data_IF_837316671590
#
_entry.id   IF_837316671590
#
_cell.length_a   1.000
_cell.length_b   1.000
_cell.length_c   1.000
_cell.angle_alpha   90.00
_cell.angle_beta   90.00
_cell.angle_gamma   90.00
#
_symmetry.space_group_name_H-M   'P 1'
#
loop_
_entity.id
_entity.type
_entity.pdbx_description
1 polymer ?
#
# COMPACT_ATOMS: atom_id res chain seq x y z
N UNK A 1 -10.44 -16.63 10.02
CA UNK A 1 -9.67 -15.92 8.82
C UNK A 1 -8.26 -17.05 8.84
N UNK A 2 -8.16 -17.77 7.51
CA UNK A 2 -6.94 -18.33 7.78
C UNK A 2 -5.40 -17.50 7.06
N UNK A 3 -4.65 -17.16 7.75
CA UNK A 3 -3.46 -15.96 6.71
C UNK A 3 -3.38 -16.11 6.00
N UNK A 4 -2.29 -17.43 6.00
CA UNK A 4 -1.58 -18.09 5.02
C UNK A 4 -2.30 -18.24 3.56
N UNK A 5 -4.02 -18.52 3.63
CA UNK A 5 -4.58 -18.56 2.58
C UNK A 5 -4.90 -16.88 2.16
N UNK A 6 -5.21 -16.45 3.21
CA UNK A 6 -5.73 -14.98 2.68
C UNK A 6 -4.70 -13.78 1.86
N UNK A 7 -3.49 -14.20 3.04
CA UNK A 7 -2.26 -13.13 2.75
C UNK A 7 -1.04 -13.63 1.21
N UNK A 8 -0.87 -14.97 1.02
CA UNK A 8 -0.15 -15.46 0.59
C UNK A 8 -0.43 -16.32 -0.62
N UNK A 9 -1.54 -16.72 -0.85
CA UNK A 9 -2.27 -17.40 -2.03
C UNK A 9 -3.07 -16.21 -2.73
N UNK A 10 -2.99 -16.38 -4.00
CA UNK A 10 -3.27 -15.46 -5.04
C UNK A 10 -4.84 -16.21 -5.55
N UNK A 11 -4.89 -17.60 -5.36
CA UNK A 11 -5.92 -18.59 -5.82
C UNK A 11 -7.27 -18.22 -4.90
N UNK A 12 -8.68 -18.44 -5.65
CA UNK A 12 -9.74 -18.42 -4.93
C UNK A 12 -10.42 -16.81 -4.79
N UNK A 13 -11.28 -16.59 -4.08
CA UNK A 13 -12.08 -15.64 -3.24
C UNK A 13 -12.38 -15.72 -2.12
N UNK A 14 -11.99 -14.37 -1.87
CA UNK A 14 -12.51 -13.12 -0.18
C UNK A 14 -13.56 -13.00 -0.73
N UNK A 15 -14.64 -12.68 0.65
CA UNK A 15 -15.45 -11.66 1.07
C UNK A 15 -15.52 -10.80 1.19
N UNK A 16 -16.26 -9.46 1.69
CA UNK A 16 -15.67 -8.33 2.52
C UNK A 16 -15.24 -8.09 3.54
N UNK A 17 -15.50 -9.26 4.52
CA UNK A 17 -15.22 -9.26 5.87
C UNK A 17 -13.49 -9.45 6.04
N UNK A 18 -13.18 -10.63 5.30
CA UNK A 18 -12.03 -11.44 5.15
C UNK A 18 -10.99 -10.60 4.20
N UNK A 19 -11.19 -9.87 3.14
CA UNK A 19 -10.88 -8.57 2.80
C UNK A 19 -10.59 -7.66 3.70
N UNK A 20 -11.40 -6.92 4.16
CA UNK A 20 -11.17 -5.86 5.38
C UNK A 20 -9.92 -6.36 6.72
N UNK A 21 -10.08 -7.65 6.86
CA UNK A 21 -8.92 -8.30 8.08
C UNK A 21 -8.09 -8.30 7.42
N UNK A 22 -7.27 -8.80 6.24
CA UNK A 22 -6.79 -9.10 5.34
C UNK A 22 -6.11 -7.96 5.34
N UNK A 23 -6.50 -6.80 4.67
CA UNK A 23 -5.76 -5.17 4.36
C UNK A 23 -5.69 -4.77 5.85
N UNK A 24 -6.38 -4.90 6.44
CA UNK A 24 -5.79 -3.84 8.10
C UNK A 24 -4.72 -4.43 8.83
N UNK A 25 -4.47 -6.35 8.44
CA UNK A 25 -3.21 -6.40 9.12
C UNK A 25 -1.95 -6.29 8.05
N UNK A 26 -2.27 -6.04 6.88
CA UNK A 26 -1.30 -5.58 5.70
C UNK A 26 -0.63 -4.29 5.72
N UNK A 27 -1.74 -3.68 6.03
CA UNK A 27 -1.65 -2.07 6.30
C UNK A 27 -0.91 -2.00 7.64
N UNK A 28 -1.11 -2.62 8.94
CA UNK A 28 -0.53 -2.24 9.96
C UNK A 28 0.86 -2.80 9.47
N UNK A 29 1.08 -3.93 8.96
CA UNK A 29 2.62 -4.69 9.03
C UNK A 29 3.59 -3.48 7.61
N UNK A 30 2.73 -2.86 7.03
CA UNK A 30 3.69 -2.05 6.22
C UNK A 30 3.87 -0.65 6.79
N UNK A 31 2.77 0.12 7.88
CA UNK A 31 3.02 0.96 8.65
C UNK A 31 4.29 0.64 8.81
N UNK A 32 4.69 -0.40 9.74
CA UNK A 32 5.71 -0.78 10.78
C UNK A 32 7.07 -0.55 9.81
N UNK A 33 7.35 -1.34 8.59
CA UNK A 33 8.29 -1.31 8.05
C UNK A 33 8.51 -0.02 7.21
N UNK A 34 7.65 1.19 7.63
CA UNK A 34 7.76 2.37 7.10
C UNK A 34 8.47 3.21 7.70
N UNK A 35 7.68 2.75 9.27
CA UNK A 35 8.91 3.38 10.77
C UNK A 35 9.61 2.81 11.03
N UNK A 36 9.75 1.72 10.89
CA UNK A 36 11.47 1.15 10.83
C UNK A 36 12.11 1.68 9.58
N UNK A 37 11.98 2.04 8.67
CA UNK A 37 12.46 2.42 7.57
C UNK A 37 13.20 3.76 8.01
N UNK A 38 12.22 4.97 8.14
CA UNK A 38 12.64 5.92 8.50
C UNK A 38 13.37 6.25 9.87
N UNK A 39 12.95 5.62 11.12
CA UNK A 39 13.67 5.62 12.12
C UNK A 39 14.72 4.74 12.48
N UNK A 40 14.86 3.88 11.99
CA UNK A 40 15.58 2.85 12.52
C UNK A 40 17.07 2.87 11.67
N UNK A 41 16.60 2.36 10.01
CA UNK A 41 17.40 2.12 9.40
C UNK A 41 16.52 2.34 8.20
N UNK A 42 17.37 2.55 6.64
CA UNK A 42 16.39 2.58 5.30
C UNK A 42 16.46 1.29 4.67
N UNK A 43 17.50 0.24 4.88
CA UNK A 43 17.31 -1.12 4.76
C UNK A 43 15.98 -1.61 5.03
N UNK A 44 14.87 -1.56 6.31
CA UNK A 44 14.19 -1.81 6.08
C UNK A 44 13.11 -1.85 5.04
N UNK A 45 13.14 -0.23 4.26
CA UNK A 45 12.52 -0.34 3.32
C UNK A 45 12.13 -1.66 2.16
N UNK A 46 13.39 -2.21 2.01
CA UNK A 46 13.38 -3.60 1.64
C UNK A 46 12.35 -4.52 1.65
N UNK A 47 11.69 -4.98 3.53
CA UNK A 47 11.17 -5.19 3.44
C UNK A 47 9.17 -5.15 2.41
N UNK A 48 8.97 -4.16 1.70
CA UNK A 48 7.77 -3.22 1.30
C UNK A 48 7.86 -4.68 0.61
N UNK A 49 8.73 -4.90 -0.70
CA UNK A 49 8.53 -6.01 -1.82
C UNK A 49 7.44 -6.86 -1.54
N UNK A 50 7.76 -8.05 -0.54
CA UNK A 50 7.27 -8.99 -0.04
C UNK A 50 5.55 -9.10 0.59
N UNK A 51 5.58 -7.70 0.97
CA UNK A 51 4.18 -7.09 1.47
C UNK A 51 3.34 -6.60 0.19
N UNK A 52 4.01 -5.83 -0.65
CA UNK A 52 3.34 -5.86 -2.27
C UNK A 52 2.79 -7.00 -2.66
N UNK A 53 3.37 -8.26 -3.05
CA UNK A 53 3.22 -9.01 -3.21
C UNK A 53 1.47 -9.88 -2.42
N UNK A 54 1.66 -9.42 -0.80
CA UNK A 54 0.44 -10.02 0.03
C UNK A 54 -0.97 -8.67 -0.20
N UNK A 55 -0.52 -7.67 -0.91
CA UNK A 55 -1.61 -6.95 -1.18
C UNK A 55 -2.24 -7.25 -2.39
N UNK A 56 -1.26 -7.69 -3.61
CA UNK A 56 -1.66 -8.35 -5.23
C UNK A 56 -2.77 -9.23 -4.66
N UNK A 57 -2.65 -10.60 -3.61
CA UNK A 57 -3.05 -11.57 -3.45
C UNK A 57 -4.36 -11.36 -2.51
N UNK A 58 -4.79 -10.31 -1.71
CA UNK A 58 -5.94 -9.72 -1.47
C UNK A 58 -7.03 -8.92 -2.33
N UNK A 59 -6.14 -8.21 -2.97
CA UNK A 59 -7.13 -7.68 -4.22
C UNK A 59 -7.17 -8.11 -5.16
N UNK A 60 -6.64 -9.46 -5.58
CA UNK A 60 -6.62 -10.31 -6.66
C UNK A 60 -8.25 -10.97 -6.06
N UNK A 61 -7.87 -11.79 -4.80
CA UNK A 61 -8.85 -12.78 -4.77
C UNK A 61 -10.40 -11.82 -4.17
N UNK A 62 -10.26 -10.45 -4.13
CA UNK A 62 -11.49 -9.79 -3.59
C UNK A 62 -12.40 -9.32 -5.02
N UNK A 63 -11.26 -8.94 -6.23
CA UNK A 63 -11.51 -9.01 -7.45
C UNK A 63 -12.06 -10.06 -7.95
N UNK A 64 -11.24 -11.26 -7.77
CA UNK A 64 -12.12 -12.56 -8.24
C UNK A 64 -13.69 -12.86 -7.85
N UNK A 65 -13.98 -12.41 -6.43
CA UNK A 65 -15.13 -12.32 -6.14
C UNK A 65 -16.15 -12.07 -6.59
N UNK A 66 -15.74 -10.53 -7.27
CA UNK A 66 -16.59 -10.04 -8.07
C UNK A 66 -16.71 -10.87 -9.66
N UNK A 67 -16.05 -12.05 -9.67
CA UNK A 67 -16.16 -12.14 -11.31
C UNK A 67 -14.80 -11.42 -12.05
N UNK A 68 -13.72 -10.40 -11.65
CA UNK A 68 -13.28 -10.02 -12.08
C UNK A 68 -11.61 -10.53 -12.03
N UNK A 69 -11.15 -9.65 -13.07
CA UNK A 69 -9.52 -9.95 -13.77
C UNK A 69 -9.11 -9.33 -12.71
N UNK A 70 -7.59 -9.80 -11.48
CA UNK A 70 -6.63 -8.88 -10.64
C UNK A 70 -6.23 -8.95 -11.51
N UNK A 71 -5.86 -8.74 -13.40
CA UNK A 71 -5.26 -7.64 -13.91
C UNK A 71 -5.53 -6.02 -13.39
N UNK A 72 -6.93 -6.50 -12.76
CA UNK A 72 -7.59 -4.61 -12.20
C UNK A 72 -6.89 -3.82 -11.32
N UNK A 73 -6.07 -4.75 -10.18
CA UNK A 73 -5.83 -4.60 -9.60
C UNK A 73 -4.08 -2.89 -9.56
N UNK A 74 -4.24 -3.12 -10.86
CA UNK A 74 -2.83 -2.40 -11.86
C UNK A 74 -3.64 -1.05 -11.77
N UNK A 75 -5.13 -0.72 -11.67
CA UNK A 75 -5.91 0.55 -11.84
C UNK A 75 -5.94 1.15 -10.18
N UNK A 76 -5.99 0.31 -9.29
CA UNK A 76 -5.94 0.43 -7.91
C UNK A 76 -4.28 0.75 -7.60
N UNK A 77 -3.42 0.12 -7.93
CA UNK A 77 -2.24 0.51 -7.48
C UNK A 77 -1.53 1.86 -8.51
N UNK A 78 -2.18 2.09 -9.28
CA UNK A 78 -1.92 3.05 -9.89
C UNK A 78 -3.39 4.18 -9.33
N UNK A 79 -4.25 4.01 -8.72
CA UNK A 79 -4.70 5.37 -7.89
C UNK A 79 -4.20 5.44 -6.49
N UNK A 80 -3.77 4.20 -5.99
CA UNK A 80 -2.81 4.43 -4.65
C UNK A 80 -1.70 5.63 -5.23
N UNK A 81 -0.71 5.39 -5.79
CA UNK A 81 0.22 6.36 -6.57
C UNK A 81 -0.40 7.84 -6.31
N UNK A 82 -1.57 7.87 -7.40
CA UNK A 82 -1.95 9.17 -7.27
C UNK A 82 -2.51 9.97 -6.32
N UNK A 83 -3.04 8.89 -5.01
CA UNK A 83 -3.88 9.64 -4.03
C UNK A 83 -2.71 9.88 -3.24
N UNK A 84 -2.04 9.11 -2.69
CA UNK A 84 -0.63 8.96 -2.12
C UNK A 84 0.05 10.26 -2.30
N UNK A 85 0.58 10.62 -3.46
CA UNK A 85 1.03 11.60 -4.01
C UNK A 85 0.37 13.10 -3.66
N UNK A 86 -0.73 13.41 -4.39
CA UNK A 86 -1.99 14.20 -3.85
C UNK A 86 -1.84 14.66 -2.07
N UNK A 87 -2.23 13.70 -1.66
CA UNK A 87 -2.33 13.76 -0.18
C UNK A 87 -0.17 13.96 0.74
N UNK A 88 0.47 13.65 -0.04
CA UNK A 88 1.51 14.10 0.80
C UNK A 88 1.69 15.48 0.18
N UNK A 89 1.68 15.89 -1.06
CA UNK A 89 2.27 16.95 -1.49
C UNK A 89 1.08 18.25 -0.71
N UNK A 90 -0.61 17.85 -0.25
CA UNK A 90 -0.95 18.66 1.01
C UNK A 90 -0.41 18.89 2.37
N UNK A 91 -0.10 17.54 2.59
CA UNK A 91 0.19 17.52 3.62
C UNK A 91 1.85 17.81 4.49
N UNK A 92 2.77 17.32 3.35
CA UNK A 92 3.86 17.75 3.43
C UNK A 92 4.43 19.28 4.54
N UNK A 93 3.53 20.28 3.87
CA UNK A 93 3.80 21.83 4.50
C UNK A 93 3.54 21.58 5.61
N UNK A 94 2.41 20.67 6.11
CA UNK A 94 1.57 20.99 7.60
C UNK A 94 2.36 19.94 8.12
N UNK A 95 2.46 18.95 7.84
CA UNK A 95 2.79 17.92 9.15
C UNK A 95 4.60 17.49 9.25
N UNK A 96 5.10 17.97 8.35
CA UNK A 96 6.43 17.88 8.11
C UNK A 96 6.92 19.11 7.22
N UNK A 97 7.20 20.56 8.10
CA UNK A 97 7.64 21.56 7.44
C UNK A 97 9.35 21.74 7.31
N UNK A 98 9.92 21.23 8.06
CA UNK A 98 11.17 20.40 8.09
C UNK A 98 11.99 19.60 6.90
N UNK A 99 10.95 18.30 6.61
CA UNK A 99 11.24 18.06 5.08
C UNK A 99 10.55 18.60 3.66
N UNK A 100 10.09 19.55 4.09
CA UNK A 100 9.11 20.50 3.04
C UNK A 100 10.78 21.39 2.70
N UNK A 101 11.22 21.98 3.28
CA UNK A 101 12.41 22.89 3.57
C UNK A 101 12.83 21.94 2.96
N UNK A 102 13.78 21.28 3.56
CA UNK A 102 15.02 20.71 2.80
C UNK A 102 14.87 20.30 1.18
N UNK A 103 13.33 19.79 0.64
CA UNK A 103 13.24 19.23 -0.21
C UNK A 103 13.39 20.64 -1.38
N UNK A 104 12.99 21.83 -0.92
CA UNK A 104 12.46 23.12 -1.43
C UNK A 104 14.35 23.89 -1.71
N UNK A 105 15.25 23.37 -0.90
CA UNK A 105 16.73 23.44 -1.30
C UNK A 105 17.20 22.48 -2.36
N UNK A 106 16.95 21.19 -2.08
CA UNK A 106 17.22 20.22 -3.27
C UNK A 106 16.77 20.60 -4.60
N UNK A 107 15.75 21.21 -4.80
CA UNK A 107 14.68 21.55 -6.14
C UNK A 107 15.67 22.45 -6.26
N UNK A 108 16.15 23.79 -5.77
CA UNK A 108 17.21 25.08 -6.22
C UNK A 108 17.96 24.18 -6.75
N UNK A 109 18.62 23.09 -6.38
CA UNK A 109 19.75 22.68 -6.95
C UNK A 109 19.44 21.96 -8.39
N UNK A 110 18.92 21.57 -8.58
CA UNK A 110 18.23 21.01 -9.46
C UNK A 110 18.01 21.97 -10.54
N UNK A 111 16.78 22.88 -10.24
CA UNK A 111 16.94 23.64 -11.10
C UNK A 111 17.95 24.44 -11.11
N UNK A 112 19.19 24.62 -10.78
CA UNK A 112 20.04 24.99 -11.47
C UNK A 112 21.30 24.85 -12.62
N UNK A 113 20.86 23.42 -12.56
CA UNK A 113 21.20 22.44 -13.59
C UNK A 113 22.14 21.58 -13.25
N UNK A 114 22.47 21.81 -11.86
CA UNK A 114 23.22 20.67 -11.16
C UNK A 114 22.17 19.26 -10.33
N UNK A 115 21.76 18.53 -11.19
CA UNK A 115 21.50 17.71 -11.08
C UNK A 115 22.02 16.27 -10.63
N UNK A 116 23.26 16.11 -10.75
CA UNK A 116 24.29 15.26 -10.11
C UNK A 116 24.59 15.92 -8.62
N UNK A 117 25.07 17.01 -8.27
CA UNK A 117 24.81 17.93 -6.96
C UNK A 117 23.65 17.72 -6.38
N UNK A 118 22.37 17.79 -7.27
CA UNK A 118 21.37 17.49 -6.25
C UNK A 118 21.05 16.10 -5.28
N UNK A 119 21.21 15.24 -6.22
CA UNK A 119 21.01 13.81 -5.93
C UNK A 119 22.15 13.38 -5.03
N UNK A 120 23.47 14.10 -4.67
CA UNK A 120 24.33 13.51 -3.92
C UNK A 120 23.72 14.04 -2.30
N UNK A 121 23.24 15.79 -2.46
CA UNK A 121 23.31 16.36 -1.38
C UNK A 121 21.58 15.69 -0.81
N UNK A 122 21.07 15.10 -1.48
CA UNK A 122 19.43 13.96 -1.28
C UNK A 122 19.80 13.13 -0.63
N UNK A 123 20.97 12.22 -1.25
CA UNK A 123 21.30 11.05 -1.18
C UNK A 123 22.09 11.67 0.83
N UNK A 124 22.87 12.23 0.90
CA UNK A 124 23.35 12.50 2.29
C UNK A 124 22.55 12.71 3.73
N UNK A 125 21.22 13.44 2.62
CA UNK A 125 20.21 13.72 3.98
C UNK A 125 19.46 12.99 3.66
N UNK A 126 19.27 11.73 2.64
CA UNK A 126 18.07 10.91 3.03
C UNK A 126 17.61 10.70 4.41
N UNK A 127 18.44 9.81 4.99
CA UNK A 127 18.02 9.53 6.50
C UNK A 127 17.26 10.51 7.22
N UNK A 128 17.79 11.80 6.98
CA UNK A 128 16.93 13.01 7.84
C UNK A 128 15.84 13.25 7.27
N UNK A 129 15.86 13.28 5.96
CA UNK A 129 14.58 13.67 5.10
C UNK A 129 13.70 12.65 5.56
N UNK A 130 14.22 11.01 5.58
CA UNK A 130 12.81 10.26 5.53
C UNK A 130 12.36 10.57 6.94
N UNK A 131 13.02 10.36 8.22
CA UNK A 131 12.93 11.42 9.66
C UNK A 131 11.76 12.17 9.50
N UNK A 132 12.33 13.36 8.76
CA UNK A 132 11.26 14.54 8.70
C UNK A 132 10.18 14.40 7.88
N UNK A 133 9.97 13.37 6.92
CA UNK A 133 8.70 13.32 6.30
C UNK A 133 8.11 11.78 6.51
N UNK A 134 7.88 11.19 8.18
CA UNK A 134 7.79 9.93 8.67
C UNK A 134 5.95 10.38 8.51
N UNK A 135 5.34 11.60 9.30
CA UNK A 135 4.27 12.03 9.69
C UNK A 135 3.65 12.52 8.15
N UNK A 136 4.25 12.87 7.49
CA UNK A 136 3.34 12.61 6.14
C UNK A 136 3.13 11.49 5.22
N UNK A 137 4.03 10.45 5.88
CA UNK A 137 4.14 9.73 4.81
C UNK A 137 3.18 8.59 4.94
N UNK A 138 3.45 8.42 6.13
CA UNK A 138 2.27 7.88 7.33
C UNK A 138 0.73 7.93 6.83
N UNK A 139 0.56 9.24 7.06
CA UNK A 139 -0.52 9.74 6.90
C UNK A 139 -1.24 9.85 5.73
N UNK A 140 0.13 9.96 4.48
CA UNK A 140 -0.82 9.80 3.17
C UNK A 140 -0.80 8.25 2.74
N UNK A 141 0.04 7.36 2.89
CA UNK A 141 -0.16 6.00 3.38
C UNK A 141 -1.58 5.39 3.89
N UNK A 142 -2.03 5.65 4.81
CA UNK A 142 -3.36 5.54 5.51
C UNK A 142 -4.23 6.21 4.99
N UNK A 143 -4.05 7.29 4.52
CA UNK A 143 -5.58 8.07 3.24
C UNK A 143 -5.47 7.00 2.19
N UNK A 144 -4.54 6.89 1.11
CA UNK A 144 -4.38 6.19 -0.16
C UNK A 144 -5.02 4.72 0.51
N UNK A 145 -4.41 3.98 1.30
CA UNK A 145 -5.22 2.60 1.62
C UNK A 145 -6.57 2.63 2.21
N UNK A 146 -6.73 3.35 2.65
CA UNK A 146 -8.09 3.71 3.71
C UNK A 146 -9.14 3.96 2.36
N UNK A 147 -8.81 4.60 1.42
CA UNK A 147 -10.01 5.31 0.31
C UNK A 147 -10.37 3.89 -0.53
N UNK A 148 -9.14 3.24 -1.20
CA UNK A 148 -8.81 1.96 -1.96
C UNK A 148 -9.00 0.81 -1.05
N UNK A 149 -9.07 0.80 0.11
CA UNK A 149 -9.42 -0.78 0.48
C UNK A 149 -11.28 -0.02 1.04
N UNK A 150 -11.73 1.08 1.06
CA UNK A 150 -13.36 1.06 1.00
C UNK A 150 -13.74 0.67 -0.17
N UNK A 151 -13.06 1.25 -1.19
CA UNK A 151 -13.97 0.95 -2.85
C UNK A 151 -13.66 -0.41 -3.05
N UNK A 152 -12.95 -1.33 -2.52
CA UNK A 152 -12.44 -2.82 -2.91
C UNK A 152 -13.55 -3.34 -1.87
N UNK A 153 -13.69 -3.12 -0.65
CA UNK A 153 -14.79 -3.33 0.45
C UNK A 153 -15.89 -3.56 -0.03
N UNK A 154 -16.13 -2.29 -1.14
CA UNK A 154 -17.42 -1.93 -1.33
C UNK A 154 -17.77 -2.99 -3.26
N UNK A 155 -16.97 -3.38 -3.23
CA UNK A 155 -17.18 -4.43 -4.60
C UNK A 155 -18.10 -5.31 -4.76
N UNK A 156 -19.19 -5.37 -5.31
CA UNK A 156 -20.23 -6.65 -5.63
C UNK A 156 -19.54 -7.71 -5.79
N UNK A 157 -19.70 -8.73 -4.76
CA UNK A 157 -19.78 -10.20 -4.58
C UNK A 157 -20.99 -10.70 -5.99
N UNK A 158 -20.05 -11.36 -6.53
CA UNK A 158 -20.44 -12.43 -7.41
C UNK A 158 -21.12 -13.78 -7.05
N UNK A 159 -22.97 -13.95 -6.83
CA UNK A 159 -23.37 -14.56 -5.98
C UNK A 159 -23.29 -16.23 -6.94
N UNK A 160 -23.02 -16.62 -7.70
CA UNK A 160 -22.93 -17.92 -8.28
C UNK A 160 -21.85 -17.78 -8.34
N UNK A 161 -21.57 -19.53 -8.54
CA UNK A 161 -20.07 -19.55 -8.94
C UNK A 161 -19.63 -19.52 -10.21
N UNK A 162 -17.89 -18.92 -9.96
CA UNK A 162 -17.49 -18.30 -11.35
C UNK A 162 -16.12 -19.20 -11.20
N UNK A 163 -15.43 -18.93 -12.64
CA UNK A 163 -13.94 -19.37 -12.64
C UNK A 163 -13.13 -19.20 -11.27
N UNK A 164 -13.24 -18.40 -10.35
CA UNK A 164 -12.06 -18.59 -9.77
C UNK A 164 -12.60 -19.25 -8.04
N UNK A 165 -13.86 -19.99 -8.09
CA UNK A 165 -14.46 -20.94 -7.42
C UNK A 165 -15.74 -20.68 -6.82
N UNK A 166 -16.36 -21.40 -5.52
CA UNK A 166 -17.71 -21.27 -4.73
C UNK A 166 -17.25 -19.71 -4.18
N UNK A 167 -18.19 -19.03 -3.88
CA UNK A 167 -18.63 -18.23 -3.35
C UNK A 167 -17.95 -17.54 -2.06
N UNK A 168 -17.35 -17.05 -1.55
CA UNK A 168 -16.16 -16.62 -0.29
C UNK A 168 -17.69 -16.65 1.12
N UNK A 169 -17.53 -17.29 1.51
CA UNK A 169 -18.86 -17.84 2.67
C UNK A 169 -18.99 -18.83 2.40
N UNK A 170 -19.57 -20.34 1.64
CA UNK A 170 -20.26 -21.00 1.38
C UNK A 170 -19.57 -22.46 0.81
N UNK A 171 -18.22 -22.47 1.37
CA UNK A 171 -17.55 -24.36 1.36
C UNK A 171 -16.08 -24.23 1.62
N UNK A 172 -16.12 -23.71 2.87
CA UNK A 172 -15.09 -23.90 3.17
C UNK A 172 -15.09 -24.18 4.62
N UNK A 173 -16.24 -24.99 5.52
CA UNK A 173 -16.25 -25.56 6.50
C UNK A 173 -16.71 -26.92 7.12
N UNK A 174 -16.50 -27.74 5.89
CA UNK A 174 -16.38 -29.44 6.10
C UNK A 174 -15.19 -30.04 5.11
N UNK A 175 -13.91 -29.93 5.08
CA UNK A 175 -13.05 -30.48 4.25
C UNK A 175 -11.81 -30.64 5.20
N UNK A 176 -11.66 -30.89 6.59
CA UNK A 176 -10.70 -31.43 7.12
C UNK A 176 -11.35 -32.21 8.31
N UNK A 177 -11.86 -33.50 8.23
CA UNK A 177 -11.61 -34.54 8.95
C UNK A 177 -10.80 -35.56 8.37
#
# INVERSE_FOLDING_TARGET
MDVKYVLLSSNGRIGPRDFGRGLILLTGAMMIVQIAAGLVSPAFGMLQYPLIFSYVCVFGKRLHDGGRSAWIYLAFLAGYFVIATLASAILLPVLSPQAFSMQGEFQKLAQAGDFAAAIEEMAKHAQELARASILTTIASFLIASGILGLIGARLRSDPSINRFGPPGGSAQSDTFS
#
